data_IF_361631993791
#
_entry.id   IF_361631993791
#
_cell.length_a   1.000
_cell.length_b   1.000
_cell.length_c   1.000
_cell.angle_alpha   90.00
_cell.angle_beta   90.00
_cell.angle_gamma   90.00
#
_symmetry.space_group_name_H-M   'P 1'
#
loop_
_entity.id
_entity.type
_entity.pdbx_description
1 polymer ?
#
# COMPACT_ATOMS: atom_id res chain seq x y z
N UNK A 1 9.82 23.17 -18.26
CA UNK A 1 9.93 22.19 -17.29
C UNK A 1 9.71 20.46 -17.43
N UNK A 2 10.11 20.04 -17.05
CA UNK A 2 9.93 18.73 -16.83
C UNK A 2 8.21 18.27 -17.24
N UNK A 3 7.40 18.79 -16.57
CA UNK A 3 6.20 18.18 -16.33
C UNK A 3 5.15 19.78 -16.59
N UNK A 4 4.30 20.14 -16.70
CA UNK A 4 3.18 21.06 -16.69
C UNK A 4 2.79 21.01 -15.72
N UNK A 5 2.85 22.29 -15.07
CA UNK A 5 1.88 22.46 -14.06
C UNK A 5 0.72 21.79 -13.13
N UNK A 6 0.88 20.87 -12.28
CA UNK A 6 -0.01 20.71 -11.04
C UNK A 6 0.13 20.85 -9.70
N UNK A 7 -1.03 20.32 -8.93
CA UNK A 7 -1.26 20.62 -7.66
C UNK A 7 -0.58 19.16 -7.14
N UNK A 8 0.34 19.39 -6.16
CA UNK A 8 0.83 17.63 -5.60
C UNK A 8 0.09 18.21 -4.37
N UNK A 9 -0.52 16.86 -3.82
CA UNK A 9 -1.17 16.85 -2.44
C UNK A 9 -0.29 16.06 -1.48
N UNK A 10 0.03 16.01 -0.76
CA UNK A 10 0.63 15.16 0.52
C UNK A 10 0.04 15.06 1.73
N UNK A 11 -1.21 14.26 2.03
CA UNK A 11 -2.28 14.42 3.26
C UNK A 11 -1.38 13.73 4.08
N UNK A 12 -1.46 14.40 5.37
CA UNK A 12 -1.27 13.62 6.99
C UNK A 12 -2.23 12.17 7.14
N UNK A 13 -1.69 11.04 6.73
CA UNK A 13 -2.83 9.55 6.84
C UNK A 13 -1.75 8.73 7.71
N UNK A 14 -1.24 10.05 8.87
CA UNK A 14 -0.82 8.76 10.10
C UNK A 14 -1.96 8.36 10.85
N UNK A 15 -1.93 7.03 11.58
CA UNK A 15 -3.15 6.56 12.57
C UNK A 15 -2.22 6.10 14.17
N UNK A 16 -2.85 5.82 14.54
CA UNK A 16 -2.35 5.49 16.28
C UNK A 16 -1.62 4.42 15.84
N UNK A 17 -1.48 3.61 15.32
CA UNK A 17 -0.77 2.68 14.80
C UNK A 17 0.37 2.86 13.79
N UNK A 18 0.65 4.37 13.23
CA UNK A 18 1.70 4.31 12.09
C UNK A 18 0.61 4.83 10.88
N UNK A 19 1.16 4.53 9.93
CA UNK A 19 0.66 4.67 8.70
C UNK A 19 -0.78 3.92 8.53
N UNK A 20 -1.11 3.86 6.60
CA UNK A 20 -2.20 3.43 6.87
C UNK A 20 -2.10 2.93 5.24
N UNK A 21 -3.60 1.62 4.98
CA UNK A 21 -3.31 1.37 3.40
C UNK A 21 -4.41 1.76 2.94
N UNK A 22 -4.51 2.50 3.38
CA UNK A 22 -5.66 3.63 1.93
C UNK A 22 -7.29 2.62 1.75
N UNK A 23 -7.45 1.84 2.83
CA UNK A 23 -8.70 1.17 2.61
C UNK A 23 -9.68 1.78 3.74
N UNK A 24 -11.06 1.26 3.51
CA UNK A 24 -11.73 1.17 5.01
C UNK A 24 -11.65 0.38 5.80
N UNK A 25 -11.52 0.59 7.10
CA UNK A 25 -11.43 -0.67 8.61
C UNK A 25 -12.05 0.05 9.26
N UNK A 26 -12.76 -0.73 10.26
CA UNK A 26 -13.78 -0.24 11.60
C UNK A 26 -12.15 0.02 12.61
N UNK A 27 -11.14 -0.51 12.26
CA UNK A 27 -10.17 -0.02 13.77
C UNK A 27 -9.55 1.37 12.86
N UNK A 28 -9.02 0.96 11.78
CA UNK A 28 -7.72 2.33 11.62
C UNK A 28 -8.66 3.45 10.73
N UNK A 29 -10.12 3.28 10.62
CA UNK A 29 -10.70 4.44 9.95
C UNK A 29 -11.15 4.08 7.98
N UNK A 30 -11.79 4.75 7.85
CA UNK A 30 -12.16 4.97 6.67
C UNK A 30 -11.39 5.55 5.31
N UNK A 31 -10.37 5.10 5.12
CA UNK A 31 -9.50 6.10 4.52
C UNK A 31 -9.65 6.35 3.04
N UNK A 32 -10.38 4.75 2.43
CA UNK A 32 -10.52 4.37 1.21
C UNK A 32 -11.36 5.91 0.74
N UNK A 33 -12.97 5.37 1.41
CA UNK A 33 -13.78 6.55 1.15
C UNK A 33 -13.29 7.96 1.21
N UNK A 34 -12.41 8.29 2.43
CA UNK A 34 -11.84 9.82 2.96
C UNK A 34 -11.30 10.15 1.50
N UNK A 35 -9.94 9.19 0.76
CA UNK A 35 -9.49 9.71 -0.05
C UNK A 35 -10.12 9.76 -1.72
N UNK A 36 -11.32 8.78 -1.93
CA UNK A 36 -12.19 8.67 -3.12
C UNK A 36 -12.93 10.20 -3.14
N UNK A 37 -14.03 9.95 -2.09
CA UNK A 37 -15.00 11.17 -2.00
C UNK A 37 -14.88 12.77 -1.32
N UNK A 38 -14.17 12.65 0.07
CA UNK A 38 -13.94 13.73 1.04
C UNK A 38 -12.72 15.11 0.62
N UNK A 39 -11.59 14.14 0.36
CA UNK A 39 -10.59 14.84 0.14
C UNK A 39 -10.33 15.11 -1.33
N UNK A 40 -10.97 14.03 -2.72
CA UNK A 40 -11.45 15.09 -4.10
C UNK A 40 -12.58 16.19 -3.90
N UNK A 41 -13.35 15.89 -3.27
CA UNK A 41 -14.82 17.15 -3.06
C UNK A 41 -13.60 18.19 -2.82
N UNK A 42 -13.27 18.46 -1.55
CA UNK A 42 -12.13 19.67 -1.08
C UNK A 42 -11.78 20.00 -2.02
N UNK A 43 -10.73 19.35 -2.27
CA UNK A 43 -9.89 20.05 -4.08
C UNK A 43 -10.72 20.73 -4.78
N UNK A 44 -11.58 19.69 -5.61
CA UNK A 44 -12.26 20.14 -6.72
C UNK A 44 -13.31 21.86 -6.19
N UNK A 45 -13.68 22.02 -4.91
CA UNK A 45 -14.59 22.75 -4.63
C UNK A 45 -13.11 24.25 -4.52
N UNK A 46 -12.03 24.31 -4.34
CA UNK A 46 -10.52 25.08 -4.17
C UNK A 46 -10.16 25.18 -5.61
N UNK A 47 -9.98 24.20 -6.03
CA UNK A 47 -9.24 24.20 -7.34
C UNK A 47 -9.77 24.01 -8.59
N UNK A 48 -9.40 24.59 -9.26
CA UNK A 48 -9.94 24.38 -11.23
C UNK A 48 -8.96 22.52 -11.40
N UNK A 49 -9.46 21.86 -11.48
CA UNK A 49 -8.63 20.41 -11.70
C UNK A 49 -9.40 19.72 -12.56
N UNK A 50 -8.53 19.25 -13.85
CA UNK A 50 -9.19 18.15 -15.25
C UNK A 50 -9.08 16.83 -14.97
N UNK A 51 -8.19 16.58 -13.49
CA UNK A 51 -8.26 15.17 -13.32
C UNK A 51 -7.67 14.90 -12.10
N UNK A 52 -7.08 13.51 -11.68
CA UNK A 52 -6.80 13.33 -10.46
C UNK A 52 -5.66 11.95 -10.29
N UNK A 53 -4.73 11.79 -10.47
CA UNK A 53 -4.10 10.83 -10.10
C UNK A 53 -3.47 10.45 -8.45
N UNK A 54 -3.13 9.24 -8.61
CA UNK A 54 -2.47 8.79 -7.53
C UNK A 54 -0.87 8.10 -7.74
N UNK A 55 -0.33 8.58 -6.66
CA UNK A 55 1.43 7.86 -6.12
C UNK A 55 1.57 7.80 -5.51
N UNK A 56 2.65 6.70 -5.01
CA UNK A 56 3.21 6.44 -3.76
C UNK A 56 3.86 5.26 -3.58
N UNK A 57 4.42 5.06 -2.68
CA UNK A 57 5.52 4.26 -2.39
C UNK A 57 5.38 3.43 -1.37
N UNK A 58 5.27 1.78 -1.29
CA UNK A 58 5.33 1.36 -0.19
C UNK A 58 3.76 1.20 0.00
N UNK A 59 3.28 1.16 1.73
CA UNK A 59 1.88 1.50 1.61
C UNK A 59 0.91 2.91 0.86
N UNK A 60 2.13 3.71 0.71
CA UNK A 60 1.63 4.60 -0.45
C UNK A 60 1.28 3.76 -1.93
N UNK A 61 2.40 3.10 -2.23
CA UNK A 61 2.12 2.67 -3.44
C UNK A 61 0.95 1.38 -3.53
N UNK A 62 0.73 1.00 -2.98
CA UNK A 62 -0.07 0.29 -2.20
C UNK A 62 -1.60 0.61 -2.48
N UNK A 63 -1.49 1.46 -1.77
CA UNK A 63 -2.59 2.36 -1.86
C UNK A 63 -3.44 3.02 -3.10
N UNK A 64 -2.23 3.41 -4.29
CA UNK A 64 -2.33 3.48 -5.83
C UNK A 64 -3.01 2.81 -6.34
N UNK A 65 -2.11 1.27 -6.17
CA UNK A 65 -2.37 0.06 -7.04
C UNK A 65 -3.95 0.06 -6.77
N UNK A 66 -4.66 -0.65 -5.56
CA UNK A 66 -5.43 -0.84 -5.13
C UNK A 66 -6.91 0.25 -5.67
N UNK A 67 -6.33 1.04 -4.91
CA UNK A 67 -7.93 2.48 -5.29
C UNK A 67 -8.00 2.47 -7.02
N UNK A 68 -6.69 2.56 -7.96
CA UNK A 68 -6.64 2.90 -9.01
C UNK A 68 -7.68 1.34 -9.41
N UNK A 69 -7.30 0.07 -9.04
CA UNK A 69 -8.40 -1.17 -9.70
C UNK A 69 -9.39 -0.91 -9.24
N UNK A 70 -10.32 -0.43 -8.39
CA UNK A 70 -11.49 0.08 -7.27
C UNK A 70 -12.32 1.00 -7.46
N UNK A 71 -11.68 1.95 -8.04
CA UNK A 71 -12.48 3.24 -7.87
C UNK A 71 -12.01 3.75 -9.38
N UNK A 72 -13.61 4.21 -9.50
CA UNK A 72 -13.44 4.73 -11.38
C UNK A 72 -13.09 6.28 -11.55
N UNK A 73 -12.69 6.58 -10.49
CA UNK A 73 -12.22 8.37 -10.34
C UNK A 73 -10.83 8.71 -10.50
N UNK A 74 -9.97 7.72 -10.99
CA UNK A 74 -8.36 8.17 -10.76
C UNK A 74 -8.07 8.39 -12.47
N UNK A 75 -7.44 9.23 -13.08
CA UNK A 75 -7.22 9.25 -14.50
C UNK A 75 -6.04 8.69 -14.55
N UNK A 76 -4.78 8.74 -13.26
CA UNK A 76 -3.47 7.85 -13.81
C UNK A 76 -3.18 7.37 -11.96
N UNK A 77 -2.46 6.57 -12.59
CA UNK A 77 -1.57 6.20 -11.20
C UNK A 77 -0.51 5.29 -10.89
N UNK A 78 0.20 5.67 -10.15
CA UNK A 78 1.95 5.16 -10.33
C UNK A 78 2.26 4.60 -8.79
N UNK A 79 2.33 3.43 -8.84
CA UNK A 79 2.80 2.18 -7.42
C UNK A 79 4.35 1.94 -7.41
N UNK A 80 5.09 2.73 -6.50
CA UNK A 80 6.61 2.43 -6.22
C UNK A 80 6.91 1.43 -5.17
N UNK A 81 6.82 0.48 -5.55
CA UNK A 81 7.32 -0.61 -4.56
C UNK A 81 6.15 -0.74 -3.66
N UNK A 82 5.09 -0.83 -4.30
CA UNK A 82 4.36 -0.65 -2.87
C UNK A 82 3.42 -2.60 -3.08
N UNK A 83 3.31 -2.64 -1.61
CA UNK A 83 2.76 -3.92 -1.33
C UNK A 83 2.22 -5.02 -2.10
N UNK A 84 2.52 -6.00 -2.53
CA UNK A 84 2.14 -7.29 -3.07
C UNK A 84 2.79 -8.34 -2.89
N UNK A 85 1.99 -9.67 -3.07
CA UNK A 85 2.32 -10.61 -2.35
C UNK A 85 2.40 -10.83 -0.90
N UNK A 86 1.23 -10.77 -0.27
CA UNK A 86 1.11 -10.79 1.03
C UNK A 86 1.92 -12.32 1.72
N UNK A 87 1.94 -13.66 1.27
CA UNK A 87 2.72 -14.43 1.67
C UNK A 87 3.88 -14.73 1.71
N UNK A 88 4.48 -14.06 0.62
CA UNK A 88 5.93 -13.51 0.92
C UNK A 88 6.40 -11.97 1.50
N UNK A 89 5.25 -11.40 1.54
CA UNK A 89 5.66 -9.93 2.10
C UNK A 89 5.13 -10.32 3.57
N UNK A 90 4.21 -10.10 4.02
CA UNK A 90 2.99 -10.62 5.70
C UNK A 90 3.74 -11.92 6.39
N UNK A 91 3.24 -13.01 5.34
CA UNK A 91 2.70 -14.65 6.04
C UNK A 91 4.77 -14.90 6.70
N UNK A 92 5.55 -14.34 5.80
CA UNK A 92 6.84 -14.90 6.10
C UNK A 92 7.03 -14.59 7.67
N UNK A 93 6.85 -13.05 7.80
CA UNK A 93 7.14 -12.25 9.01
C UNK A 93 6.51 -12.46 10.43
N UNK A 94 5.24 -13.26 10.67
CA UNK A 94 4.45 -13.76 11.66
C UNK A 94 5.05 -14.48 12.81
N UNK A 95 5.95 -15.39 12.50
CA UNK A 95 6.40 -16.56 13.90
C UNK A 95 7.28 -14.95 14.04
N UNK A 96 8.43 -14.18 13.85
CA UNK A 96 9.21 -13.40 14.13
C UNK A 96 8.01 -12.28 14.71
N UNK A 97 7.34 -11.39 14.63
CA UNK A 97 5.85 -10.74 15.29
C UNK A 97 5.52 -11.41 16.25
N UNK A 98 5.18 -12.45 16.28
CA UNK A 98 4.53 -13.08 17.71
C UNK A 98 5.82 -13.23 18.53
N UNK A 99 6.81 -13.99 18.35
CA UNK A 99 7.84 -14.12 19.21
C UNK A 99 8.09 -12.83 19.80
N UNK A 100 8.37 -11.63 19.37
CA UNK A 100 8.39 -10.61 19.56
C UNK A 100 7.05 -9.77 20.90
N UNK A 101 5.81 -9.89 20.02
CA UNK A 101 4.74 -9.71 20.79
C UNK A 101 4.65 -10.27 22.04
N UNK A 102 5.39 -11.44 22.93
CA UNK A 102 4.97 -12.50 23.42
C UNK A 102 6.11 -12.01 24.36
N UNK A 103 7.49 -11.46 23.98
CA UNK A 103 8.12 -10.87 25.43
C UNK A 103 7.81 -9.36 25.80
N UNK A 104 6.46 -9.43 25.25
CA UNK A 104 5.99 -7.96 26.36
C UNK A 104 5.09 -8.58 26.47
N UNK A 105 4.42 -9.65 26.51
CA UNK A 105 2.78 -10.35 27.41
C UNK A 105 1.78 -10.30 26.32
N UNK A 106 2.24 -10.34 25.26
CA UNK A 106 0.95 -10.46 24.35
C UNK A 106 0.83 -9.03 23.94
N UNK A 107 -0.02 -8.45 22.57
CA UNK A 107 0.10 -7.49 21.71
C UNK A 107 -0.59 -6.68 22.44
N UNK A 108 -1.67 -6.70 23.11
CA UNK A 108 -2.23 -5.22 24.42
C UNK A 108 -0.80 -4.79 25.04
N UNK A 109 0.24 -5.76 25.50
CA UNK A 109 0.83 -4.92 26.47
C UNK A 109 2.08 -4.56 25.42
N UNK A 110 2.32 -4.78 24.33
CA UNK A 110 3.52 -4.31 23.36
C UNK A 110 2.77 -3.40 22.64
N UNK A 111 1.14 -3.05 22.44
CA UNK A 111 0.73 -1.73 21.80
C UNK A 111 0.93 -0.60 22.97
N UNK A 112 0.43 -1.08 24.76
CA UNK A 112 1.05 -0.23 25.54
C UNK A 112 2.85 0.43 25.64
N UNK A 113 3.68 -0.58 25.72
CA UNK A 113 4.97 -0.03 25.29
C UNK A 113 5.10 0.51 24.11
N UNK A 114 4.90 0.59 22.99
CA UNK A 114 5.02 1.11 22.07
C UNK A 114 4.26 2.55 21.99
N UNK A 115 3.25 2.91 22.96
CA UNK A 115 2.56 4.28 23.34
C UNK A 115 3.46 5.32 24.32
N UNK A 116 4.21 4.21 25.49
CA UNK A 116 4.94 4.40 26.22
C UNK A 116 6.27 4.96 25.57
N UNK A 117 6.85 4.47 25.03
CA UNK A 117 8.30 4.31 24.13
C UNK A 117 8.49 6.13 23.92
N UNK A 118 10.05 6.30 24.23
CA UNK A 118 10.58 7.69 23.82
C UNK A 118 11.08 7.38 22.89
N UNK A 119 11.45 6.26 22.52
CA UNK A 119 12.15 5.79 21.47
C UNK A 119 11.74 4.13 20.77
N UNK A 120 11.47 3.69 19.92
CA UNK A 120 11.67 2.40 19.27
C UNK A 120 12.67 1.55 18.89
N UNK A 121 12.46 0.22 18.91
CA UNK A 121 13.53 -0.68 18.21
C UNK A 121 13.25 -0.48 17.00
N UNK A 122 14.51 -0.99 15.91
CA UNK A 122 13.76 -1.49 14.59
C UNK A 122 12.83 -2.70 14.79
N UNK A 123 13.07 -3.84 15.62
CA UNK A 123 12.34 -4.91 15.53
C UNK A 123 10.45 -4.68 16.28
N UNK A 124 10.63 -3.26 16.95
CA UNK A 124 9.25 -2.98 17.72
C UNK A 124 8.61 -1.91 16.47
N UNK A 125 9.12 -1.52 15.79
CA UNK A 125 8.83 -0.98 14.43
C UNK A 125 8.03 -1.66 13.17
N UNK A 126 9.23 -2.96 13.13
CA UNK A 126 8.62 -3.88 12.54
C UNK A 126 6.91 -4.82 12.70
N UNK A 127 6.87 -5.38 13.88
CA UNK A 127 6.14 -5.65 14.63
C UNK A 127 4.85 -4.86 14.65
N UNK A 128 4.68 -3.16 15.01
CA UNK A 128 4.14 -2.72 15.29
C UNK A 128 3.30 -2.85 13.58
N UNK A 129 4.05 -2.65 12.98
CA UNK A 129 3.41 -2.39 10.73
C UNK A 129 2.55 -3.85 10.71
N UNK A 130 3.19 -5.41 11.49
CA UNK A 130 2.81 -5.76 11.47
C UNK A 130 1.06 -6.02 12.02
N UNK A 131 1.03 -6.00 13.14
CA UNK A 131 -0.21 -4.87 13.76
C UNK A 131 -0.96 -4.10 13.18
N UNK A 132 -0.38 -3.37 12.49
CA UNK A 132 -1.43 -2.19 11.96
C UNK A 132 -1.65 -2.99 10.77
N UNK A 133 -1.63 -3.76 10.02
CA UNK A 133 -1.87 -4.50 8.98
C UNK A 133 -3.11 -5.58 9.63
N UNK A 134 -2.64 -6.47 11.09
CA UNK A 134 -3.64 -7.13 11.33
C UNK A 134 -5.24 -6.28 11.62
N UNK A 135 -5.13 -4.63 12.00
CA UNK A 135 -5.93 -3.52 11.95
C UNK A 135 -6.73 -3.46 11.16
N UNK A 136 -5.82 -3.49 9.86
CA UNK A 136 -6.06 -3.09 8.93
C UNK A 136 -7.32 -3.92 7.85
N UNK A 137 -6.51 -5.06 7.62
CA UNK A 137 -7.36 -6.51 6.97
C UNK A 137 -7.87 -7.06 7.76
N UNK A 138 -7.95 -7.30 9.52
CA UNK A 138 -9.02 -8.20 9.89
C UNK A 138 -9.29 -7.05 11.32
N UNK A 139 -9.83 -8.38 12.34
CA UNK A 139 -10.15 -7.84 13.82
C UNK A 139 -9.26 -7.44 14.60
N UNK A 140 -7.74 -6.82 14.18
CA UNK A 140 -6.82 -6.40 14.85
C UNK A 140 -6.06 -7.30 15.53
N UNK A 141 -6.33 -8.35 15.13
CA UNK A 141 -5.57 -9.59 15.87
C UNK A 141 -4.97 -10.24 15.08
N UNK A 142 -4.03 -10.93 15.20
CA UNK A 142 -2.77 -11.46 14.00
C UNK A 142 -3.42 -13.17 13.77
N UNK A 143 -3.33 -13.45 12.47
CA UNK A 143 -3.91 -14.32 11.37
C UNK A 143 -2.78 -16.00 12.19
N UNK A 144 -2.72 -16.05 13.13
CA UNK A 144 -1.93 -16.97 13.55
C UNK A 144 -2.49 -17.25 15.25
N UNK A 145 -2.29 -18.14 16.05
CA UNK A 145 -2.70 -18.44 17.22
C UNK A 145 -0.98 -18.83 17.70
N UNK A 146 -1.01 -19.28 19.27
CA UNK A 146 0.35 -19.16 20.09
C UNK A 146 1.38 -19.98 19.70
N UNK A 147 0.77 -20.77 18.58
CA UNK A 147 1.96 -22.07 18.11
C UNK A 147 2.46 -21.46 16.37
N UNK A 148 2.02 -20.43 15.92
CA UNK A 148 2.15 -19.85 14.59
C UNK A 148 1.95 -20.72 13.64
N UNK A 149 0.59 -21.18 13.87
CA UNK A 149 -0.36 -22.16 13.21
C UNK A 149 -1.39 -20.82 12.87
N UNK A 150 -1.66 -21.08 11.65
CA UNK A 150 -2.46 -19.75 10.19
C UNK A 150 -4.05 -20.41 11.22
N UNK A 151 -4.73 -19.18 11.10
CA UNK A 151 -6.03 -19.00 10.97
C UNK A 151 -6.70 -18.68 9.79
N UNK A 152 -7.19 -20.06 8.75
CA UNK A 152 -7.02 -20.06 7.39
C UNK A 152 -8.44 -19.18 7.36
N UNK A 153 -9.32 -18.69 8.10
CA UNK A 153 -10.44 -17.96 7.63
C UNK A 153 -9.93 -16.33 7.51
N UNK A 154 -8.84 -15.85 8.81
CA UNK A 154 -8.35 -14.73 8.92
C UNK A 154 -7.17 -14.56 7.91
N UNK A 155 -6.25 -15.41 7.50
CA UNK A 155 -5.35 -15.63 6.59
C UNK A 155 -6.17 -14.97 5.14
N UNK A 156 -7.23 -15.59 5.07
CA UNK A 156 -8.05 -15.70 3.41
C UNK A 156 -8.48 -13.99 3.87
N UNK A 157 -8.73 -13.63 4.14
CA UNK A 157 -9.07 -12.13 4.62
C UNK A 157 -8.21 -11.44 4.25
N UNK A 158 -6.51 -11.38 4.78
CA UNK A 158 -5.62 -10.65 4.55
C UNK A 158 -5.41 -10.98 2.97
N UNK A 159 -5.34 -11.95 2.45
CA UNK A 159 -4.84 -12.40 0.74
C UNK A 159 -6.11 -11.41 0.06
N UNK A 160 -7.51 -11.11 0.65
CA UNK A 160 -8.36 -10.97 -0.32
C UNK A 160 -8.22 -9.51 -0.85
N UNK A 161 -7.08 -8.84 0.18
CA UNK A 161 -7.08 -7.81 0.29
C UNK A 161 -6.07 -7.24 -0.82
N UNK A 162 -4.73 -8.85 -1.20
CA UNK A 162 -3.54 -8.72 -1.75
C UNK A 162 -3.71 -7.73 -3.56
N UNK A 163 -2.74 -7.82 -3.91
CA UNK A 163 -2.62 -7.12 -5.30
C UNK A 163 -3.20 -7.97 -6.40
N UNK A 164 -2.79 -9.02 -6.26
CA UNK A 164 -2.71 -10.61 -7.12
C UNK A 164 -3.97 -10.83 -6.85
N UNK A 165 -4.98 -10.94 -5.56
CA UNK A 165 -6.21 -11.63 -5.65
C UNK A 165 -7.17 -10.59 -6.21
N UNK A 166 -6.86 -8.92 -6.16
CA UNK A 166 -7.79 -7.53 -6.41
C UNK A 166 -7.77 -7.73 -8.10
N UNK A 167 -6.65 -8.27 -8.74
CA UNK A 167 -6.80 -8.61 -9.49
C UNK A 167 -7.40 -9.20 -10.49
N UNK A 168 -7.95 -10.23 -10.07
CA UNK A 168 -8.76 -11.36 -10.95
C UNK A 168 -9.80 -10.56 -10.47
N UNK A 169 -10.39 -9.87 -9.79
CA UNK A 169 -11.88 -8.53 -10.14
C UNK A 169 -11.96 -7.29 -11.20
N UNK A 170 -10.78 -6.79 -10.57
CA UNK A 170 -10.62 -5.44 -11.16
C UNK A 170 -9.95 -5.37 -12.23
N UNK A 171 -9.93 -5.22 -12.82
CA UNK A 171 -9.15 -5.68 -14.37
C UNK A 171 -9.63 -4.15 -15.62
N UNK A 172 -10.30 -3.49 -14.82
CA UNK A 172 -10.23 -2.14 -15.41
C UNK A 172 -9.57 -0.83 -14.76
N UNK A 173 -8.41 -0.63 -15.03
CA UNK A 173 -6.98 -0.09 -14.33
C UNK A 173 -7.31 1.40 -14.91
N UNK A 174 -7.00 2.91 -14.59
CA UNK A 174 -6.42 3.43 -15.38
C UNK A 174 -5.30 3.33 -15.73
N UNK A 175 -4.58 4.27 -16.93
CA UNK A 175 -3.10 4.22 -17.12
C UNK A 175 -2.66 3.75 -15.78
N UNK A 176 -1.38 2.86 -15.35
CA UNK A 176 -1.00 2.28 -14.69
C UNK A 176 0.85 1.93 -14.81
N UNK A 177 1.03 2.62 -14.17
CA UNK A 177 3.31 2.87 -13.26
C UNK A 177 2.94 1.85 -12.22
N UNK A 178 3.86 0.83 -12.27
CA UNK A 178 4.49 -0.14 -11.85
C UNK A 178 5.83 -0.06 -11.72
N UNK A 179 6.80 0.18 -10.40
CA UNK A 179 8.08 -0.50 -10.18
C UNK A 179 8.67 -0.49 -9.09
N UNK A 180 9.75 -1.31 -9.12
CA UNK A 180 10.10 -2.13 -8.04
C UNK A 180 11.88 -1.61 -8.29
N UNK A 181 12.47 -1.86 -7.10
CA UNK A 181 14.03 -2.44 -6.53
C UNK A 181 14.05 -3.84 -6.87
N UNK A 182 15.33 -4.07 -7.81
CA UNK A 182 15.16 -5.82 -7.47
C UNK A 182 15.79 -6.10 -6.21
N UNK A 183 16.59 -5.97 -5.15
CA UNK A 183 16.75 -6.05 -4.18
C UNK A 183 16.44 -5.53 -3.08
N UNK A 184 14.98 -5.03 -2.89
CA UNK A 184 13.86 -4.86 -2.27
C UNK A 184 13.80 -5.92 -1.29
N UNK A 185 14.47 -5.67 0.14
CA UNK A 185 14.67 -6.42 1.61
C UNK A 185 13.16 -7.04 2.01
N UNK A 186 12.22 -6.28 1.64
CA UNK A 186 10.42 -6.61 2.31
C UNK A 186 9.94 -7.80 0.78
N UNK A 187 10.80 -8.52 -0.03
CA UNK A 187 10.16 -9.06 -1.06
C UNK A 187 9.18 -8.45 -1.80
N UNK A 188 9.09 -7.19 -1.67
CA UNK A 188 7.78 -6.85 -2.35
C UNK A 188 8.21 -7.33 -4.15
N UNK A 189 9.61 -7.14 -4.95
CA UNK A 189 10.04 -7.25 -6.13
C UNK A 189 9.05 -8.37 -6.71
N UNK A 190 9.13 -9.81 -5.91
CA UNK A 190 8.53 -11.04 -5.97
C UNK A 190 6.59 -11.51 -5.98
N UNK A 191 6.44 -10.43 -5.26
CA UNK A 191 4.69 -9.69 -5.57
C UNK A 191 4.21 -9.10 -6.81
N UNK A 192 4.97 -7.78 -7.03
CA UNK A 192 4.92 -7.29 -7.81
C UNK A 192 5.31 -7.81 -9.81
N UNK A 193 6.53 -8.92 -9.49
CA UNK A 193 6.40 -9.54 -10.46
C UNK A 193 5.47 -10.18 -11.29
N UNK A 194 5.05 -11.24 -9.91
CA UNK A 194 3.64 -11.86 -10.78
C UNK A 194 2.60 -10.80 -10.98
N UNK A 195 2.35 -9.73 -10.02
CA UNK A 195 1.13 -8.77 -10.65
C UNK A 195 1.71 -8.12 -12.01
N UNK A 196 2.55 -8.28 -12.59
CA UNK A 196 3.26 -7.71 -13.98
C UNK A 196 3.11 -8.64 -14.72
N UNK A 197 3.04 -9.98 -14.34
CA UNK A 197 2.91 -11.34 -15.49
C UNK A 197 1.00 -11.94 -15.31
N UNK A 198 0.59 -11.66 -14.84
CA UNK A 198 -0.72 -12.00 -14.47
C UNK A 198 -1.28 -10.62 -15.20
N UNK A 199 -1.37 -9.36 -15.22
CA UNK A 199 -1.56 -8.17 -16.04
C UNK A 199 -1.07 -8.29 -17.25
N UNK A 200 -0.47 -8.79 -17.85
CA UNK A 200 0.17 -9.01 -19.02
C UNK A 200 -0.83 -10.10 -19.66
N UNK A 201 -1.38 -11.32 -18.95
CA UNK A 201 -1.98 -12.68 -19.31
C UNK A 201 -3.58 -12.05 -19.30
N UNK A 202 -3.50 -10.87 -18.74
CA UNK A 202 -4.91 -10.52 -18.88
C UNK A 202 -4.71 -9.50 -19.98
N UNK A 203 -4.06 -8.81 -20.29
CA UNK A 203 -4.19 -8.17 -21.22
C UNK A 203 -3.92 -6.55 -21.00
N UNK A 204 -3.81 -6.21 -19.62
CA UNK A 204 -4.06 -5.23 -18.90
C UNK A 204 -3.04 -4.23 -19.21
N UNK A 205 -3.05 -3.08 -19.89
CA UNK A 205 -1.85 -2.04 -20.47
C UNK A 205 -0.88 -1.42 -19.17
N UNK A 206 0.15 -1.37 -18.69
CA UNK A 206 1.34 -0.56 -17.94
C UNK A 206 2.14 -0.30 -17.88
N UNK A 207 2.88 0.80 -17.05
CA UNK A 207 4.12 0.64 -17.49
C UNK A 207 4.88 -0.56 -16.26
N UNK A 208 5.65 -1.03 -16.55
CA UNK A 208 6.24 -1.49 -15.79
C UNK A 208 8.36 -1.99 -15.64
N UNK A 209 8.76 -1.22 -14.49
CA UNK A 209 10.49 -1.22 -14.58
C UNK A 209 10.85 -2.31 -12.91
N UNK A 210 11.36 -2.84 -13.54
CA UNK A 210 12.61 -3.16 -12.37
C UNK A 210 13.66 -3.04 -12.33
N UNK A 211 14.22 -1.83 -11.72
CA UNK A 211 15.53 -1.39 -11.20
C UNK A 211 16.80 -1.46 -10.32
N UNK A 212 17.69 -1.82 -10.74
CA UNK A 212 18.68 -1.59 -9.75
C UNK A 212 18.36 -1.27 -8.32
N UNK A 213 18.24 -1.43 -7.18
CA UNK A 213 17.73 -0.69 -6.30
C UNK A 213 17.68 -1.84 -5.06
N UNK A 214 17.27 -1.09 -3.51
CA UNK A 214 16.22 -1.53 -2.64
C UNK A 214 15.19 -0.78 -2.25
N UNK A 215 14.50 -1.01 -1.21
CA UNK A 215 13.40 -0.46 -0.76
C UNK A 215 13.38 0.99 -0.50
N UNK A 216 14.32 0.94 -0.22
CA UNK A 216 14.74 2.68 0.21
C UNK A 216 15.73 3.43 -0.65
N UNK A 217 15.72 4.94 -0.77
CA UNK A 217 16.23 6.03 -1.60
C UNK A 217 16.17 6.11 -2.95
N UNK A 218 14.34 5.75 -3.31
CA UNK A 218 13.89 5.65 -4.74
C UNK A 218 13.11 6.75 -4.82
N UNK A 219 13.23 7.80 -4.01
CA UNK A 219 12.74 9.36 -4.50
C UNK A 219 12.75 9.94 -5.74
N UNK A 220 13.90 9.45 -6.43
CA UNK A 220 14.40 9.80 -7.95
C UNK A 220 13.05 9.19 -8.84
N UNK A 221 12.63 8.15 -8.66
CA UNK A 221 11.62 7.48 -9.09
C UNK A 221 10.35 8.47 -9.54
N UNK A 222 10.08 9.45 -8.50
CA UNK A 222 9.56 10.59 -8.94
C UNK A 222 9.31 11.43 -9.98
N UNK A 223 10.46 11.65 -10.27
CA UNK A 223 11.38 12.37 -11.35
C UNK A 223 10.60 11.98 -13.09
N UNK A 224 10.39 10.35 -12.73
CA UNK A 224 9.56 9.62 -13.75
C UNK A 224 8.08 9.71 -14.13
N UNK A 225 7.69 9.32 -12.40
CA UNK A 225 6.23 9.35 -12.95
C UNK A 225 5.09 10.33 -12.54
N UNK A 226 5.89 11.03 -11.79
CA UNK A 226 5.43 12.73 -11.79
C UNK A 226 4.86 12.94 -13.06
N UNK A 227 5.71 13.04 -13.94
CA UNK A 227 5.50 13.94 -15.42
C UNK A 227 4.49 12.88 -16.25
N UNK A 228 4.85 11.72 -16.23
CA UNK A 228 4.20 10.80 -16.98
C UNK A 228 2.15 10.43 -16.62
N UNK A 229 2.33 10.69 -14.75
CA UNK A 229 1.10 11.13 -14.48
C UNK A 229 0.07 11.76 -14.85
N UNK A 230 0.92 13.27 -15.03
CA UNK A 230 0.21 14.77 -15.96
C UNK A 230 -0.13 14.39 -16.60
N UNK A 231 0.58 13.91 -17.61
CA UNK A 231 0.46 13.60 -19.16
C UNK A 231 -0.69 12.62 -19.10
N UNK A 232 -0.99 11.79 -18.36
CA UNK A 232 -1.86 10.62 -18.95
C UNK A 232 -3.54 11.09 -18.48
N UNK A 233 -3.66 11.91 -17.57
CA UNK A 233 -4.68 13.03 -16.54
C UNK A 233 -4.42 14.13 -17.74
N UNK A 234 -4.07 14.30 -18.65
CA UNK A 234 -4.62 15.35 -19.52
C UNK A 234 -5.01 14.66 -20.80
N UNK A 235 -4.94 13.25 -20.89
CA UNK A 235 -4.60 12.88 -22.53
C UNK A 235 -6.26 12.40 -22.15
N UNK A 236 -7.04 11.99 -20.69
CA UNK A 236 -8.20 11.75 -20.69
C UNK A 236 -9.36 12.52 -20.55
N UNK A 237 -8.85 14.04 -20.27
CA UNK A 237 -9.71 14.94 -20.43
C UNK A 237 -10.07 15.85 -21.87
#
# INVERSE_FOLDING_TARGET
>A
GKMDPAILVMPDTFTSLGGNQFIDSEIVGKWGTWLENDLREQLSNRYEISGFGLVGKSSGGYGAIIRGMMDDCWDAIACHSGDCGFELLFGIEMATTLTEVMVYGGESEFLKHVKSAQSMKPEDFHTLMILAMAATYSDGTLPVNSNCIFDDDKWAQWLSWDPLTLIEKYQNLPPCWIDVGNKDQYNIQYGLRQLHNRMNELGIEHQWEEFQGTHSGIDHRLDLSLPWIVKNIQSAS
#
